data_IF_205328532355
#
_entry.id   IF_205328532355
#
_cell.length_a   1.000
_cell.length_b   1.000
_cell.length_c   1.000
_cell.angle_alpha   90.00
_cell.angle_beta   90.00
_cell.angle_gamma   90.00
#
_symmetry.space_group_name_H-M   'P 1'
#
loop_
_entity.id
_entity.type
_entity.pdbx_description
1 polymer ?
#
# COMPACT_ATOMS: atom_id res chain seq x y z
N UNK A 1 -52.05 4.97 9.01
CA UNK A 1 -52.67 5.90 8.28
C UNK A 1 -51.97 7.08 9.29
N UNK A 2 -51.35 7.64 8.70
CA UNK A 2 -50.30 8.99 9.02
C UNK A 2 -50.05 10.21 7.99
N UNK A 3 -50.97 11.01 7.62
CA UNK A 3 -51.11 12.23 7.48
C UNK A 3 -50.74 13.10 8.33
N UNK A 4 -49.29 13.42 7.67
CA UNK A 4 -48.90 14.90 9.19
C UNK A 4 -50.16 15.60 8.52
N UNK A 5 -50.94 16.00 9.37
CA UNK A 5 -52.00 17.73 8.61
C UNK A 5 -51.64 18.99 8.12
N UNK A 6 -51.74 19.49 6.73
CA UNK A 6 -51.19 20.20 6.45
C UNK A 6 -52.12 21.61 6.40
N UNK A 7 -51.65 22.74 6.42
CA UNK A 7 -51.77 23.94 5.06
C UNK A 7 -50.87 23.98 4.10
N UNK A 8 -51.23 23.63 2.60
CA UNK A 8 -50.60 23.80 1.28
C UNK A 8 -49.91 22.64 0.88
N UNK A 9 -50.62 21.16 0.45
CA UNK A 9 -50.54 20.21 -0.34
C UNK A 9 -49.77 18.89 -0.05
N UNK A 10 -49.55 17.72 0.49
CA UNK A 10 -47.98 16.94 0.82
C UNK A 10 -48.41 16.07 -0.39
N UNK A 11 -47.04 15.52 -0.25
CA UNK A 11 -46.55 14.37 -1.54
C UNK A 11 -46.66 13.32 -0.50
N UNK A 12 -47.39 11.83 -1.69
CA UNK A 12 -47.81 10.59 -0.47
C UNK A 12 -46.53 10.05 -0.17
N UNK A 13 -46.36 9.56 1.26
CA UNK A 13 -44.92 8.75 1.58
C UNK A 13 -45.53 7.48 0.85
N UNK A 14 -44.13 6.88 0.39
CA UNK A 14 -44.28 5.47 -0.35
C UNK A 14 -43.50 4.59 0.89
N UNK A 15 -44.58 3.65 1.21
CA UNK A 15 -43.43 2.65 2.21
C UNK A 15 -42.96 1.92 0.98
N UNK A 16 -41.35 1.59 1.87
CA UNK A 16 -40.88 -0.05 1.75
C UNK A 16 -40.41 -0.72 2.42
N UNK A 17 -41.39 -1.75 1.72
CA UNK A 17 -41.96 -2.94 2.87
C UNK A 17 -40.46 -3.88 3.04
N UNK A 18 -39.54 -3.98 2.08
CA UNK A 18 -38.11 -4.96 1.85
C UNK A 18 -37.07 -4.77 2.98
N UNK A 19 -37.17 -4.41 4.44
CA UNK A 19 -36.04 -4.54 5.16
C UNK A 19 -36.18 -5.76 6.33
N UNK A 20 -35.35 -6.86 5.98
CA UNK A 20 -35.41 -7.66 6.41
C UNK A 20 -33.64 -8.22 7.11
N UNK A 21 -32.82 -7.24 7.76
CA UNK A 21 -32.24 -7.99 8.77
C UNK A 21 -31.87 -7.88 9.92
N UNK A 22 -32.21 -9.05 10.31
CA UNK A 22 -32.02 -9.31 11.88
C UNK A 22 -30.35 -9.32 12.54
N UNK A 23 -30.11 -8.34 13.64
CA UNK A 23 -28.87 -8.36 14.38
C UNK A 23 -28.05 -6.85 13.41
N UNK A 24 -28.58 -6.15 13.15
CA UNK A 24 -27.52 -5.28 12.73
C UNK A 24 -28.33 -3.85 13.60
N UNK A 25 -27.23 -2.80 13.93
CA UNK A 25 -28.02 -1.76 15.02
C UNK A 25 -29.12 -0.89 13.17
N UNK A 26 -29.92 -0.14 14.17
CA UNK A 26 -30.93 0.77 13.46
C UNK A 26 -31.66 -0.47 12.53
N UNK A 27 -31.58 -1.59 12.60
CA UNK A 27 -32.73 -2.58 11.51
C UNK A 27 -34.16 -2.08 11.97
N UNK A 28 -34.08 -2.13 13.12
CA UNK A 28 -35.94 -2.02 13.30
C UNK A 28 -36.56 -0.21 13.31
N UNK A 29 -35.80 0.66 12.90
CA UNK A 29 -36.11 2.08 13.61
C UNK A 29 -37.21 2.41 11.97
N UNK A 30 -37.85 3.60 12.08
CA UNK A 30 -38.35 3.87 10.84
C UNK A 30 -37.18 5.10 10.33
N UNK A 31 -36.94 4.46 9.05
CA UNK A 31 -36.14 5.71 8.42
C UNK A 31 -36.88 5.80 7.19
N UNK A 32 -36.97 7.35 7.29
CA UNK A 32 -37.03 8.58 6.46
C UNK A 32 -36.55 9.42 5.31
N UNK A 33 -36.23 8.96 4.40
CA UNK A 33 -35.62 9.74 3.24
C UNK A 33 -36.44 11.25 2.46
N UNK A 34 -36.01 12.31 3.41
CA UNK A 34 -36.24 13.74 2.77
C UNK A 34 -35.49 13.82 1.93
N UNK A 35 -36.45 14.01 0.72
CA UNK A 35 -35.63 14.42 -0.59
C UNK A 35 -35.89 15.99 -0.64
N UNK A 36 -34.78 16.69 -0.39
CA UNK A 36 -35.31 18.41 -1.37
C UNK A 36 -35.38 18.92 -2.80
N UNK A 37 -35.91 19.79 -3.11
CA UNK A 37 -36.13 19.99 -4.63
C UNK A 37 -36.01 21.56 -4.59
N UNK A 38 -35.19 22.35 -3.57
CA UNK A 38 -35.12 23.79 -4.10
C UNK A 38 -33.44 24.43 -4.69
N UNK A 39 -32.80 22.86 -5.11
CA UNK A 39 -31.65 22.79 -6.23
C UNK A 39 -30.61 23.51 -5.04
N UNK A 40 -30.90 24.06 -3.73
CA UNK A 40 -29.60 24.37 -2.98
C UNK A 40 -28.85 23.22 -1.81
N UNK A 41 -27.97 22.56 -2.87
CA UNK A 41 -27.11 21.85 -2.59
C UNK A 41 -25.92 22.70 -1.44
N UNK A 42 -25.82 22.66 -0.20
CA UNK A 42 -24.95 23.34 0.49
C UNK A 42 -23.53 23.69 -0.44
N UNK A 43 -23.89 24.52 -0.82
CA UNK A 43 -22.66 24.71 -2.03
C UNK A 43 -21.43 25.52 -1.49
N UNK A 44 -20.55 24.72 -1.77
CA UNK A 44 -19.07 25.05 -1.57
C UNK A 44 -19.19 25.87 -3.05
N UNK A 45 -18.35 26.60 -2.84
CA UNK A 45 -18.00 27.86 -3.93
C UNK A 45 -19.40 29.18 -4.23
N UNK A 46 -19.95 29.35 -3.46
CA UNK A 46 -20.37 30.69 -3.99
C UNK A 46 -20.09 31.88 -3.21
N UNK A 47 -19.77 33.14 -3.70
CA UNK A 47 -19.05 33.75 -3.90
C UNK A 47 -20.17 35.23 -3.04
N UNK A 48 -21.52 34.45 -2.68
CA UNK A 48 -22.62 35.40 -2.00
C UNK A 48 -23.65 34.01 -1.50
N UNK A 49 -24.13 33.75 -0.56
CA UNK A 49 -25.29 33.22 -0.16
C UNK A 49 -26.43 34.12 -0.29
N UNK A 50 -27.26 33.49 -1.14
CA UNK A 50 -28.78 34.14 -1.06
C UNK A 50 -29.42 34.32 0.41
N UNK A 51 -29.78 35.98 0.45
CA UNK A 51 -30.20 36.47 1.48
C UNK A 51 -31.06 35.49 1.92
N UNK A 52 -31.74 35.23 1.52
CA UNK A 52 -33.12 33.86 2.03
C UNK A 52 -32.39 32.76 2.35
N UNK A 53 -31.49 32.49 2.15
CA UNK A 53 -31.05 30.95 2.67
C UNK A 53 -29.92 31.73 3.68
N UNK A 54 -29.50 32.86 3.92
CA UNK A 54 -28.21 33.15 4.88
C UNK A 54 -29.34 33.54 6.83
N UNK A 55 -30.37 33.71 6.30
CA UNK A 55 -31.28 33.49 7.18
C UNK A 55 -31.55 32.39 8.19
N UNK A 56 -31.25 31.20 7.29
CA UNK A 56 -31.17 29.96 7.97
C UNK A 56 -30.39 29.49 8.74
N UNK A 57 -29.10 30.05 8.32
CA UNK A 57 -27.40 29.57 8.74
C UNK A 57 -27.51 29.91 10.83
N UNK A 58 -26.70 28.73 11.48
CA UNK A 58 -26.49 29.25 12.60
C UNK A 58 -26.18 31.18 13.07
N UNK A 59 -26.83 32.02 13.84
CA UNK A 59 -26.30 33.18 14.10
C UNK A 59 -25.38 33.16 14.73
N UNK A 60 -24.72 31.98 15.59
CA UNK A 60 -23.55 32.33 16.05
C UNK A 60 -22.74 32.02 15.50
N UNK A 61 -22.79 31.73 13.82
CA UNK A 61 -21.91 31.52 13.18
C UNK A 61 -21.36 32.76 12.33
N UNK A 62 -22.64 33.23 12.08
CA UNK A 62 -22.54 34.45 11.14
C UNK A 62 -22.04 35.74 11.42
N UNK A 63 -22.35 35.86 13.11
CA UNK A 63 -22.67 36.55 13.63
C UNK A 63 -20.49 37.33 13.53
N UNK A 64 -20.19 36.14 13.25
CA UNK A 64 -17.98 36.24 13.63
C UNK A 64 -17.64 36.40 12.09
N UNK A 65 -18.28 35.43 11.20
CA UNK A 65 -17.92 35.07 9.75
C UNK A 65 -19.02 35.50 8.80
N UNK A 66 -18.64 36.14 7.94
CA UNK A 66 -19.52 36.10 6.03
C UNK A 66 -20.77 34.97 6.51
N UNK A 67 -21.94 34.86 5.80
CA UNK A 67 -22.62 33.76 5.92
C UNK A 67 -22.11 32.72 5.01
N UNK A 68 -21.54 33.04 3.88
CA UNK A 68 -20.89 31.96 3.02
C UNK A 68 -20.45 31.14 3.53
N UNK A 69 -19.41 31.29 4.91
CA UNK A 69 -18.78 30.41 5.22
C UNK A 69 -18.92 29.67 6.29
N UNK A 70 -19.97 30.28 6.88
CA UNK A 70 -21.25 29.07 7.55
C UNK A 70 -22.04 28.05 7.03
N UNK A 71 -21.89 27.83 5.53
CA UNK A 71 -22.27 26.74 5.13
C UNK A 71 -21.35 25.48 5.09
N UNK A 72 -19.72 25.39 5.55
CA UNK A 72 -18.97 24.85 5.56
C UNK A 72 -18.83 24.52 6.66
N UNK A 73 -18.61 22.65 7.04
CA UNK A 73 -18.42 22.02 8.36
C UNK A 73 -17.74 22.47 9.03
N UNK A 74 -16.17 23.23 8.55
CA UNK A 74 -15.03 23.73 9.24
C UNK A 74 -15.32 25.22 10.08
N UNK A 75 -16.36 25.36 9.76
CA UNK A 75 -16.81 26.96 10.42
C UNK A 75 -17.66 26.61 11.13
N UNK A 76 -19.01 25.92 10.66
CA UNK A 76 -20.44 25.98 11.52
C UNK A 76 -19.98 25.01 12.87
N UNK A 77 -19.57 23.43 12.61
CA UNK A 77 -19.40 22.85 13.87
C UNK A 77 -18.87 23.34 14.94
N UNK A 78 -17.77 24.27 15.06
CA UNK A 78 -17.55 24.64 16.36
C UNK A 78 -18.81 25.72 17.47
N UNK A 79 -20.08 26.21 16.58
CA UNK A 79 -21.48 26.57 17.29
C UNK A 79 -22.18 25.52 17.21
N UNK A 80 -21.88 23.96 17.61
CA UNK A 80 -23.13 23.15 17.06
C UNK A 80 -22.86 22.51 18.97
N UNK A 81 -23.52 22.55 19.62
CA UNK A 81 -23.54 21.87 20.86
C UNK A 81 -24.23 20.23 21.16
N UNK A 82 -24.82 19.50 20.11
CA UNK A 82 -24.84 18.29 20.10
C UNK A 82 -23.80 17.45 19.87
N UNK A 83 -23.46 16.31 20.08
CA UNK A 83 -22.45 15.34 19.86
C UNK A 83 -22.34 15.24 18.31
N UNK A 84 -21.31 15.03 17.17
CA UNK A 84 -21.15 15.07 15.97
C UNK A 84 -20.24 13.62 15.88
N UNK A 85 -21.20 12.80 15.23
CA UNK A 85 -20.33 11.87 14.45
C UNK A 85 -19.80 12.01 12.88
N UNK A 86 -18.68 12.48 12.50
CA UNK A 86 -18.20 12.54 11.03
C UNK A 86 -17.97 11.30 10.46
N UNK A 87 -18.51 10.95 9.09
CA UNK A 87 -18.57 9.91 8.48
C UNK A 87 -18.20 10.70 7.01
N UNK A 88 -16.93 10.32 6.39
CA UNK A 88 -16.67 10.66 5.23
C UNK A 88 -15.30 10.12 4.62
N UNK A 89 -14.78 9.74 3.30
CA UNK A 89 -13.31 9.54 2.82
C UNK A 89 -12.80 11.12 2.41
N UNK A 90 -11.51 10.91 2.85
CA UNK A 90 -10.78 11.94 2.47
C UNK A 90 -10.44 12.43 1.15
N UNK A 91 -10.67 11.12 0.36
CA UNK A 91 -10.88 10.85 -1.47
C UNK A 91 -12.07 10.57 -1.91
N UNK A 92 -13.10 11.49 -0.97
CA UNK A 92 -14.78 11.08 -1.79
C UNK A 92 -14.74 11.62 -3.36
N UNK A 93 -15.05 10.80 -4.31
CA UNK A 93 -14.87 10.51 -5.14
C UNK A 93 -15.56 11.64 -5.98
N UNK A 94 -16.91 12.06 -5.32
CA UNK A 94 -17.62 13.60 -5.92
C UNK A 94 -16.99 14.54 -5.70
N UNK A 95 -16.11 14.88 -4.39
CA UNK A 95 -15.08 16.07 -4.54
C UNK A 95 -14.02 15.94 -5.27
N UNK A 96 -13.42 14.76 -5.21
CA UNK A 96 -12.54 14.50 -6.62
C UNK A 96 -12.70 15.09 -7.70
N UNK A 97 -14.10 14.38 -8.32
CA UNK A 97 -14.60 14.83 -9.42
C UNK A 97 -14.92 16.11 -9.74
N UNK A 98 -15.43 17.00 -8.57
CA UNK A 98 -15.82 18.35 -8.84
C UNK A 98 -15.41 19.79 -8.15
N UNK A 99 -14.82 19.36 -7.27
CA UNK A 99 -14.03 19.96 -6.51
C UNK A 99 -12.34 20.15 -6.55
N UNK A 100 -12.03 19.31 -6.38
CA UNK A 100 -10.38 19.21 -6.57
C UNK A 100 -9.58 19.50 -7.95
N UNK A 101 -10.22 18.40 -8.78
CA UNK A 101 -10.20 18.54 -10.55
C UNK A 101 -11.48 18.70 -10.87
N UNK A 102 -12.11 19.78 -11.09
CA UNK A 102 -13.45 19.80 -11.87
C UNK A 102 -12.64 20.36 -13.25
N UNK A 103 -14.03 20.13 -14.35
CA UNK A 103 -13.61 20.05 -15.92
C UNK A 103 -13.04 21.15 -16.28
N UNK A 104 -12.85 22.04 -15.90
CA UNK A 104 -12.24 23.46 -15.79
C UNK A 104 -10.91 23.35 -15.35
N UNK A 105 -10.26 22.59 -14.73
CA UNK A 105 -9.54 22.22 -13.96
C UNK A 105 -8.31 21.26 -14.71
N UNK A 106 -9.21 20.28 -15.73
CA UNK A 106 -8.48 18.72 -16.71
C UNK A 106 -9.09 19.91 -17.74
N UNK A 107 -9.04 20.45 -18.80
CA UNK A 107 -9.43 20.68 -19.93
C UNK A 107 -8.74 19.40 -21.02
N UNK A 108 -7.78 19.18 -20.61
CA UNK A 108 -7.80 17.98 -21.80
C UNK A 108 -7.92 16.51 -21.52
N UNK A 109 -8.60 15.97 -20.33
CA UNK A 109 -9.30 14.99 -19.95
C UNK A 109 -7.80 14.10 -19.63
N UNK A 110 -7.15 14.67 -19.35
CA UNK A 110 -5.69 13.42 -18.31
C UNK A 110 -6.15 13.02 -16.92
N UNK A 111 -7.28 13.73 -16.14
CA UNK A 111 -7.67 13.21 -15.00
C UNK A 111 -8.59 12.51 -15.43
N UNK A 112 -9.83 12.01 -16.21
CA UNK A 112 -10.50 11.92 -16.25
C UNK A 112 -10.48 9.84 -16.61
N UNK A 113 -9.30 9.61 -15.91
CA UNK A 113 -9.18 7.62 -16.15
C UNK A 113 -8.89 8.04 -14.71
N UNK A 114 -8.67 8.48 -14.28
CA UNK A 114 -7.67 8.40 -12.60
C UNK A 114 -9.44 8.89 -11.96
N UNK A 115 -9.76 9.26 -12.17
CA UNK A 115 -11.59 10.22 -11.65
C UNK A 115 -12.36 8.68 -11.18
N UNK A 116 -12.48 8.09 -12.56
CA UNK A 116 -13.43 7.13 -12.82
C UNK A 116 -13.11 6.04 -11.91
N UNK A 117 -11.33 5.36 -11.94
CA UNK A 117 -10.73 4.84 -11.54
C UNK A 117 -9.39 5.02 -10.84
N UNK A 118 -9.28 4.88 -9.53
CA UNK A 118 -7.75 5.29 -8.83
C UNK A 118 -6.85 4.45 -8.92
N UNK A 119 -6.94 3.45 -9.85
CA UNK A 119 -5.99 2.80 -10.16
C UNK A 119 -5.19 2.92 -11.82
N UNK A 120 -5.87 4.14 -12.22
CA UNK A 120 -5.43 4.79 -13.51
C UNK A 120 -4.55 5.94 -13.16
N UNK A 121 -4.73 6.51 -11.92
CA UNK A 121 -3.72 7.55 -11.48
C UNK A 121 -2.28 7.19 -11.82
N UNK A 122 -1.55 8.41 -12.16
CA UNK A 122 0.04 8.61 -12.21
C UNK A 122 0.09 8.75 -10.85
N UNK A 123 1.64 8.70 -10.75
CA UNK A 123 2.36 9.55 -9.57
C UNK A 123 1.62 10.91 -9.05
N UNK A 124 1.62 11.54 -9.63
CA UNK A 124 1.53 12.90 -9.41
C UNK A 124 -0.01 13.28 -9.32
N UNK A 125 -0.75 12.42 -9.98
CA UNK A 125 -1.98 12.41 -9.72
C UNK A 125 -2.46 12.34 -8.39
N UNK A 126 -2.22 10.70 -8.02
CA UNK A 126 -2.06 10.20 -6.68
C UNK A 126 -1.25 11.17 -5.34
N UNK A 127 -0.01 11.74 -5.25
CA UNK A 127 0.57 12.89 -4.97
C UNK A 127 -0.66 14.51 -4.48
N UNK A 128 -1.42 14.59 -5.84
CA UNK A 128 -2.00 15.65 -5.71
C UNK A 128 -3.48 15.24 -4.98
N UNK A 129 -3.88 13.92 -4.81
CA UNK A 129 -4.64 13.33 -3.94
C UNK A 129 -4.65 13.44 -2.47
N UNK A 130 -3.72 12.98 -2.07
CA UNK A 130 -2.81 13.03 -0.94
C UNK A 130 -2.42 14.43 -0.29
N UNK A 131 -2.33 15.46 -0.74
CA UNK A 131 -2.33 16.76 -0.91
C UNK A 131 -3.61 16.89 -0.44
N UNK A 132 -4.60 16.93 -0.62
CA UNK A 132 -6.04 17.27 -0.76
C UNK A 132 -6.41 16.79 0.76
N UNK A 133 -6.54 15.41 0.70
CA UNK A 133 -6.35 14.42 2.14
C UNK A 133 -5.83 15.33 3.32
N UNK A 134 -4.20 15.86 3.01
CA UNK A 134 -3.70 16.70 4.01
C UNK A 134 -4.84 17.69 4.51
N UNK A 135 -5.14 18.28 3.27
CA UNK A 135 -5.94 19.63 3.85
C UNK A 135 -7.13 19.08 4.80
N UNK A 136 -7.84 18.06 4.03
CA UNK A 136 -9.09 17.64 4.89
C UNK A 136 -8.82 17.00 6.33
N UNK A 137 -8.02 16.36 6.43
CA UNK A 137 -7.21 16.09 7.94
C UNK A 137 -7.26 17.65 8.50
N UNK A 138 -6.47 17.96 8.44
CA UNK A 138 -6.01 19.32 9.05
C UNK A 138 -7.06 19.98 9.28
N UNK A 139 -8.44 20.29 8.18
CA UNK A 139 -9.64 21.32 8.68
C UNK A 139 -10.48 20.21 9.75
N UNK A 140 -10.23 18.97 9.87
CA UNK A 140 -10.73 18.07 10.76
C UNK A 140 -10.26 17.77 11.91
N UNK A 141 -9.02 18.08 11.97
CA UNK A 141 -8.34 18.09 13.43
C UNK A 141 -8.78 19.03 14.11
N UNK A 142 -9.09 20.53 13.30
CA UNK A 142 -9.92 21.49 14.38
C UNK A 142 -11.07 21.45 14.96
N UNK A 143 -11.78 20.42 14.20
CA UNK A 143 -13.27 20.14 14.46
C UNK A 143 -13.43 19.59 15.63
N UNK A 144 -12.75 18.15 15.99
CA UNK A 144 -12.54 17.13 17.16
C UNK A 144 -12.26 17.54 18.62
N UNK A 145 -11.20 18.35 18.64
CA UNK A 145 -11.17 19.08 19.50
C UNK A 145 -11.85 19.43 20.53
N UNK A 146 -13.23 20.12 20.36
CA UNK A 146 -14.35 20.84 21.44
C UNK A 146 -15.04 19.57 21.34
N UNK A 147 -15.46 19.23 22.43
CA UNK A 147 -16.25 17.82 22.99
C UNK A 147 -15.62 15.88 22.83
N UNK A 148 -13.72 16.46 22.56
CA UNK A 148 -13.67 15.02 21.81
C UNK A 148 -13.76 13.98 23.02
N UNK A 149 -14.65 13.80 24.01
CA UNK A 149 -15.21 12.26 24.68
C UNK A 149 -16.71 11.99 23.95
N UNK A 150 -17.00 12.56 23.42
CA UNK A 150 -18.42 12.37 22.20
C UNK A 150 -18.68 12.85 21.10
N UNK A 151 -17.67 13.45 20.35
CA UNK A 151 -17.59 13.48 19.42
C UNK A 151 -16.76 12.51 18.78
N UNK A 152 -17.32 11.60 17.41
CA UNK A 152 -16.26 10.91 16.98
C UNK A 152 -16.50 10.76 15.26
N UNK A 153 -15.64 10.00 14.74
CA UNK A 153 -15.36 10.27 13.19
C UNK A 153 -14.97 8.46 12.57
N UNK A 154 -15.80 8.29 11.65
CA UNK A 154 -15.12 7.37 10.90
C UNK A 154 -14.88 8.14 9.84
N UNK A 155 -14.09 7.70 8.90
CA UNK A 155 -13.11 8.56 8.32
C UNK A 155 -12.41 7.16 7.65
N UNK A 156 -12.24 7.02 6.54
CA UNK A 156 -11.87 5.55 5.79
C UNK A 156 -11.08 6.66 4.19
N UNK A 157 -10.42 5.27 3.67
CA UNK A 157 -9.76 5.55 2.73
C UNK A 157 -10.35 5.18 1.44
N UNK A 158 -11.65 5.06 1.30
CA UNK A 158 -11.94 4.23 0.14
C UNK A 158 -12.18 5.41 -0.97
N UNK A 159 -11.99 5.46 -1.62
CA UNK A 159 -12.96 6.09 -3.48
C UNK A 159 -13.60 5.94 -3.32
N UNK A 160 -14.39 6.35 -3.06
CA UNK A 160 -16.01 6.73 -2.81
C UNK A 160 -17.33 7.85 -2.34
N UNK A 161 -18.36 7.23 -2.98
CA UNK A 161 -19.68 8.58 -1.72
C UNK A 161 -20.36 7.98 -1.71
N UNK A 162 -20.87 8.86 -0.49
CA UNK A 162 -22.42 8.53 0.46
C UNK A 162 -22.31 6.99 0.70
N UNK A 163 -21.38 7.01 2.28
CA UNK A 163 -21.32 5.89 3.09
C UNK A 163 -22.27 5.34 3.75
N UNK A 164 -23.57 6.13 4.02
CA UNK A 164 -24.48 5.39 4.78
C UNK A 164 -25.84 4.93 3.99
N UNK A 165 -26.26 5.28 2.66
CA UNK A 165 -27.10 5.05 1.76
C UNK A 165 -26.83 3.56 1.08
N UNK A 166 -25.73 3.25 1.43
CA UNK A 166 -25.06 1.78 0.46
C UNK A 166 -24.97 0.37 1.72
N UNK A 167 -25.50 -0.32 1.19
CA UNK A 167 -25.37 -1.38 2.38
C UNK A 167 -24.02 -1.87 2.02
N UNK A 168 -23.28 -1.92 1.11
CA UNK A 168 -21.73 -1.99 0.57
C UNK A 168 -20.61 -1.85 1.75
N UNK A 169 -21.00 0.07 2.04
CA UNK A 169 -20.36 0.61 2.90
C UNK A 169 -21.15 0.33 4.50
N UNK A 170 -22.24 0.55 4.60
CA UNK A 170 -23.13 0.32 5.83
C UNK A 170 -23.01 -1.16 6.85
N UNK A 171 -23.21 -2.06 6.27
CA UNK A 171 -23.17 -3.07 7.18
C UNK A 171 -22.66 -4.86 6.53
N UNK A 172 -22.39 -4.99 5.32
CA UNK A 172 -22.04 -6.47 4.37
C UNK A 172 -21.10 -6.81 5.11
N UNK A 173 -20.75 -7.96 4.54
CA UNK A 173 -19.71 -8.94 5.65
C UNK A 173 -18.32 -8.41 4.87
N UNK A 174 -17.64 -7.79 3.61
CA UNK A 174 -16.85 -7.09 3.02
C UNK A 174 -16.92 -5.81 2.82
N UNK A 175 -17.70 -5.21 3.68
CA UNK A 175 -18.08 -4.12 4.10
C UNK A 175 -16.22 -3.26 4.91
N UNK A 176 -16.08 -1.97 3.89
CA UNK A 176 -14.81 -1.46 4.46
C UNK A 176 -15.19 -1.50 6.57
N UNK A 177 -13.53 -1.80 7.24
CA UNK A 177 -13.49 -1.67 8.38
C UNK A 177 -12.30 -0.67 8.41
N UNK A 178 -12.98 0.17 10.13
CA UNK A 178 -11.60 1.23 10.37
C UNK A 178 -11.09 0.54 11.63
N UNK A 179 -10.52 0.55 11.99
CA UNK A 179 -9.73 0.06 13.49
C UNK A 179 -10.63 -1.49 13.94
N UNK A 180 -10.68 -2.13 13.14
CA UNK A 180 -11.66 -3.46 13.00
C UNK A 180 -12.98 -3.37 13.61
N UNK A 181 -13.77 -2.34 13.24
CA UNK A 181 -15.11 -1.73 13.01
C UNK A 181 -15.46 -1.37 11.75
N UNK A 182 -16.79 -2.18 11.74
CA UNK A 182 -17.83 -1.92 10.49
C UNK A 182 -18.31 -0.51 10.71
N UNK A 183 -18.87 0.51 9.67
CA UNK A 183 -19.54 1.41 9.94
C UNK A 183 -20.53 1.35 10.95
N UNK A 184 -21.23 0.56 10.26
CA UNK A 184 -22.73 -0.12 11.33
C UNK A 184 -22.55 0.03 12.87
N UNK A 185 -21.58 -0.54 13.04
CA UNK A 185 -21.14 -1.17 14.13
C UNK A 185 -20.97 -0.50 15.18
N UNK A 186 -19.91 0.87 15.06
CA UNK A 186 -19.25 2.14 15.48
C UNK A 186 -20.42 3.14 15.36
N UNK A 187 -20.85 3.07 14.56
CA UNK A 187 -22.33 4.31 14.52
C UNK A 187 -23.44 3.62 15.73
N UNK A 188 -23.43 2.45 15.96
CA UNK A 188 -24.23 1.68 16.93
C UNK A 188 -23.52 1.84 18.07
N UNK A 189 -22.66 1.72 18.50
CA UNK A 189 -21.72 1.92 19.87
C UNK A 189 -22.06 3.46 20.00
N UNK A 190 -21.55 4.45 19.50
CA UNK A 190 -21.39 5.53 19.67
C UNK A 190 -22.88 6.33 20.24
N UNK A 191 -24.17 5.46 19.43
CA UNK A 191 -25.44 6.38 19.69
C UNK A 191 -26.11 5.60 20.93
N UNK A 192 -25.92 3.94 21.21
CA UNK A 192 -26.46 3.54 21.96
C UNK A 192 -25.80 3.55 23.81
N UNK A 193 -24.65 3.43 23.26
CA UNK A 193 -23.61 3.26 25.02
C UNK A 193 -22.64 5.17 25.11
N UNK A 194 -23.89 5.65 25.87
CA UNK A 194 -23.18 6.98 26.51
C UNK A 194 -21.56 7.01 27.41
N UNK A 195 -21.12 6.00 27.26
CA UNK A 195 -19.41 5.36 27.86
C UNK A 195 -18.60 4.97 26.82
N UNK A 196 -19.24 4.49 25.47
CA UNK A 196 -18.27 4.29 24.20
C UNK A 196 -17.56 5.57 24.31
N UNK A 197 -16.66 5.22 23.62
CA UNK A 197 -15.03 5.98 23.24
C UNK A 197 -15.41 6.19 21.76
N UNK A 198 -15.74 6.60 20.64
CA UNK A 198 -15.96 6.74 19.72
C UNK A 198 -14.32 6.80 18.90
N UNK A 199 -14.59 6.20 17.57
CA UNK A 199 -13.31 6.35 16.86
C UNK A 199 -13.03 8.46 16.87
N UNK A 200 -11.85 8.37 17.12
CA UNK A 200 -11.29 9.59 16.97
C UNK A 200 -9.81 9.63 16.19
N UNK A 201 -9.30 8.39 14.61
CA UNK A 201 -8.38 8.43 14.41
C UNK A 201 -9.16 8.42 12.92
N UNK A 202 -8.63 9.13 11.96
CA UNK A 202 -8.91 8.69 10.59
C UNK A 202 -8.10 7.36 10.18
N UNK A 203 -8.50 6.23 8.78
CA UNK A 203 -7.82 5.45 8.53
C UNK A 203 -6.42 6.21 7.62
N UNK A 204 -5.55 4.87 7.73
CA UNK A 204 -4.42 5.54 7.11
C UNK A 204 -4.69 5.66 5.04
N UNK A 205 -3.44 6.36 4.98
CA UNK A 205 -3.81 6.69 3.37
C UNK A 205 -3.38 5.95 3.15
N UNK A 206 -4.16 5.63 1.76
CA UNK A 206 -3.39 4.62 0.29
C UNK A 206 -3.27 4.87 -0.52
N UNK A 207 -1.58 4.65 -1.36
CA UNK A 207 -1.16 3.97 -0.34
C UNK A 207 0.44 4.18 0.59
N UNK A 208 0.94 3.26 1.03
CA UNK A 208 1.65 3.44 2.63
C UNK A 208 2.29 2.55 2.76
N UNK A 209 4.19 2.72 3.44
CA UNK A 209 4.48 2.32 4.34
C UNK A 209 4.01 1.39 5.70
N UNK A 210 4.72 0.96 6.46
CA UNK A 210 4.18 0.14 7.56
C UNK A 210 3.46 1.26 8.64
N UNK A 211 4.60 2.45 8.83
CA UNK A 211 4.40 3.69 9.62
C UNK A 211 2.99 4.88 8.69
N UNK A 212 2.73 4.84 7.73
CA UNK A 212 1.38 5.92 7.34
C UNK A 212 2.15 6.58 6.28
N UNK A 213 3.53 7.15 5.85
CA UNK A 213 4.08 7.68 5.17
C UNK A 213 3.71 6.88 3.60
N UNK A 214 3.64 8.08 2.77
CA UNK A 214 3.27 7.47 1.51
C UNK A 214 5.02 6.52 0.87
N UNK A 215 4.55 5.46 0.02
CA UNK A 215 5.42 5.05 -0.54
C UNK A 215 6.41 4.99 -1.40
N UNK A 216 8.09 5.24 -1.71
CA UNK A 216 8.65 5.82 -2.25
C UNK A 216 9.57 4.41 -3.60
N UNK A 217 10.18 5.37 -4.33
CA UNK A 217 11.39 5.07 -5.32
C UNK A 217 12.22 6.13 -5.74
N UNK A 218 13.78 5.47 -6.32
CA UNK A 218 14.59 5.85 -6.90
C UNK A 218 14.40 5.91 -8.24
N UNK A 219 14.41 6.84 -9.31
CA UNK A 219 14.64 6.79 -10.17
C UNK A 219 15.83 7.38 -11.11
N UNK A 220 16.40 6.72 -11.84
CA UNK A 220 17.30 7.40 -13.12
C UNK A 220 16.45 7.34 -14.28
N UNK A 221 16.33 8.61 -14.87
CA UNK A 221 15.99 8.29 -15.89
C UNK A 221 16.97 8.16 -17.16
N UNK A 222 15.96 7.31 -18.23
CA UNK A 222 16.79 6.84 -19.36
C UNK A 222 17.56 7.70 -20.44
N UNK A 223 18.25 7.27 -21.48
CA UNK A 223 18.79 8.20 -22.56
C UNK A 223 19.08 7.83 -23.65
N UNK A 224 19.60 8.10 -24.95
CA UNK A 224 19.87 7.71 -25.88
C UNK A 224 19.06 6.39 -26.65
N UNK A 225 19.52 5.39 -26.53
CA UNK A 225 18.63 4.26 -27.65
C UNK A 225 17.86 4.00 -26.01
N UNK A 226 18.16 4.10 -25.19
CA UNK A 226 17.46 2.76 -24.03
C UNK A 226 16.23 3.92 -23.04
N UNK A 227 16.29 5.03 -23.69
CA UNK A 227 15.09 5.68 -22.91
C UNK A 227 13.10 5.43 -23.12
N UNK A 228 13.70 4.12 -23.89
CA UNK A 228 11.86 3.41 -23.89
C UNK A 228 12.04 2.08 -23.66
N UNK A 229 13.23 1.48 -22.58
CA UNK A 229 13.39 0.86 -21.94
C UNK A 229 13.70 1.05 -20.38
N UNK A 230 12.56 0.02 -19.74
CA UNK A 230 12.26 0.01 -18.36
C UNK A 230 13.10 -0.93 -17.64
N UNK A 231 13.65 -0.87 -16.11
CA UNK A 231 14.22 -1.53 -15.32
C UNK A 231 13.49 -1.41 -14.08
N UNK A 232 12.25 -2.20 -13.91
CA UNK A 232 11.82 -1.94 -12.66
C UNK A 232 11.82 -2.98 -11.64
N UNK A 233 13.06 -2.26 -10.79
CA UNK A 233 13.89 -3.19 -9.30
C UNK A 233 12.69 -3.47 -7.80
N UNK A 234 12.59 -4.44 -7.35
CA UNK A 234 12.13 -4.48 -6.16
C UNK A 234 12.82 -4.87 -5.06
N UNK A 235 12.89 -3.73 -4.35
CA UNK A 235 14.05 -3.67 -2.85
C UNK A 235 13.93 -4.71 -2.04
N UNK A 236 14.61 -5.48 -1.96
CA UNK A 236 14.41 -6.78 -0.24
C UNK A 236 14.12 -6.01 0.67
N UNK A 237 14.12 -6.76 1.95
CA UNK A 237 14.43 -6.79 3.42
C UNK A 237 13.83 -7.36 3.92
N UNK A 238 13.09 -8.60 4.21
CA UNK A 238 12.63 -9.95 5.06
C UNK A 238 11.32 -8.80 5.31
N UNK A 239 10.68 -9.83 6.02
CA UNK A 239 9.33 -9.56 6.21
C UNK A 239 9.13 -9.24 8.11
N UNK A 240 8.08 -8.40 8.12
CA UNK A 240 7.68 -8.69 9.79
C UNK A 240 6.86 -9.21 10.34
N UNK A 241 6.52 -10.51 11.24
CA UNK A 241 5.98 -11.35 11.11
C UNK A 241 4.48 -11.57 12.42
N UNK A 242 4.79 -10.42 13.00
CA UNK A 242 3.82 -10.26 14.37
C UNK A 242 3.61 -8.54 14.86
N UNK A 243 2.65 -8.08 15.14
CA UNK A 243 2.55 -6.83 15.75
C UNK A 243 4.13 -6.10 15.91
N UNK A 244 4.94 -6.87 17.06
CA UNK A 244 5.76 -5.95 17.73
C UNK A 244 6.96 -6.33 16.62
N UNK A 245 7.17 -7.12 15.93
CA UNK A 245 8.19 -6.55 14.75
C UNK A 245 7.80 -5.97 13.46
N UNK A 246 6.25 -5.72 13.50
CA UNK A 246 6.28 -4.36 12.30
C UNK A 246 6.04 -3.06 13.15
N UNK A 247 6.01 -3.27 14.72
CA UNK A 247 5.90 -2.12 15.22
C UNK A 247 7.49 -1.29 15.33
N UNK A 248 8.14 -2.36 15.49
CA UNK A 248 9.59 -2.01 15.67
C UNK A 248 10.41 -1.33 14.28
N UNK A 249 9.60 -2.23 13.20
CA UNK A 249 9.85 -2.17 11.94
C UNK A 249 9.78 -0.88 11.17
N UNK A 250 8.57 -0.28 11.61
CA UNK A 250 7.77 1.05 11.45
C UNK A 250 8.29 2.17 11.03
N UNK A 251 9.52 1.92 12.72
CA UNK A 251 10.49 3.21 12.83
C UNK A 251 12.08 2.87 11.87
N UNK A 252 11.96 2.31 10.70
CA UNK A 252 13.53 1.90 9.99
C UNK A 252 12.62 2.22 8.99
N UNK A 253 14.26 2.69 7.74
CA UNK A 253 13.62 2.92 6.43
C UNK A 253 12.78 1.54 5.52
N UNK A 254 12.98 0.58 6.03
CA UNK A 254 12.12 -1.12 5.66
C UNK A 254 10.66 -0.87 6.29
N UNK A 255 9.94 0.20 6.99
CA UNK A 255 8.58 0.60 6.97
C UNK A 255 8.27 1.74 7.27
N UNK A 256 9.11 2.88 6.85
CA UNK A 256 9.05 4.00 6.58
C UNK A 256 9.79 5.15 5.55
N UNK A 257 9.10 5.83 4.76
CA UNK A 257 9.87 6.58 3.61
C UNK A 257 10.42 7.29 4.38
N UNK A 258 10.37 8.41 5.37
CA UNK A 258 10.71 8.89 6.51
C UNK A 258 12.45 8.88 6.79
N UNK A 259 12.66 7.64 6.51
CA UNK A 259 13.83 7.12 7.27
C UNK A 259 14.76 6.87 5.94
N UNK A 260 14.69 6.71 4.52
CA UNK A 260 14.92 6.46 3.80
C UNK A 260 15.95 7.63 2.92
N UNK A 261 16.75 6.95 2.80
CA UNK A 261 17.86 7.83 1.93
C UNK A 261 17.55 8.52 1.05
N UNK A 262 17.42 10.29 0.70
CA UNK A 262 17.27 11.05 -0.23
C UNK A 262 17.54 10.52 -1.97
N UNK A 263 19.23 10.03 -1.72
CA UNK A 263 19.85 9.72 -2.83
C UNK A 263 20.41 8.11 -2.49
N UNK A 264 20.65 7.68 -3.85
CA UNK A 264 20.70 6.09 -3.56
C UNK A 264 21.83 6.15 -4.70
N UNK A 265 22.35 5.17 -5.02
CA UNK A 265 24.02 4.49 -5.03
C UNK A 265 23.68 3.90 -6.03
N UNK A 266 23.78 3.66 -7.58
CA UNK A 266 22.93 2.60 -8.32
C UNK A 266 24.34 1.86 -8.65
N UNK A 267 24.33 0.30 -8.63
CA UNK A 267 25.20 -0.87 -8.21
C UNK A 267 24.60 -1.82 -9.39
N UNK A 268 25.51 -2.85 -9.68
CA UNK A 268 25.38 -3.97 -10.79
C UNK A 268 24.28 -3.94 -12.13
N UNK A 269 23.56 -4.11 -11.76
CA UNK A 269 22.28 -3.94 -13.22
C UNK A 269 22.11 -2.88 -13.05
N UNK A 270 21.83 -1.97 -11.97
CA UNK A 270 20.98 -0.93 -12.12
C UNK A 270 21.49 0.59 -12.55
N UNK A 271 23.18 0.42 -12.49
CA UNK A 271 24.09 1.33 -12.32
C UNK A 271 23.90 2.07 -14.26
N UNK A 272 24.15 3.28 -14.14
CA UNK A 272 23.99 4.13 -15.12
C UNK A 272 25.23 4.62 -16.06
N UNK A 273 26.24 3.89 -15.65
CA UNK A 273 27.67 4.04 -16.07
C UNK A 273 28.05 2.69 -16.89
N UNK A 274 28.62 2.82 -17.97
CA UNK A 274 28.73 2.19 -18.94
C UNK A 274 29.96 1.01 -18.66
N UNK A 275 30.86 1.15 -17.91
CA UNK A 275 31.76 0.61 -17.69
C UNK A 275 31.16 -0.91 -16.72
N UNK A 276 30.14 -0.29 -16.01
CA UNK A 276 29.94 -1.28 -14.96
C UNK A 276 28.32 -2.16 -14.96
N UNK A 277 27.70 -1.79 -15.87
CA UNK A 277 26.16 -1.86 -16.58
C UNK A 277 26.65 -1.60 -18.19
N UNK A 278 27.40 -3.00 -19.09
CA UNK A 278 27.37 -2.35 -20.31
C UNK A 278 26.61 -2.15 -20.89
N UNK A 279 25.06 -3.00 -20.73
CA UNK A 279 24.12 -3.80 -21.68
C UNK A 279 22.68 -2.75 -21.42
N UNK A 280 22.56 -1.99 -20.01
CA UNK A 280 21.26 -1.41 -19.61
C UNK A 280 21.72 -0.17 -18.81
N UNK A 281 22.95 0.38 -19.00
CA UNK A 281 23.24 1.36 -18.59
C UNK A 281 22.58 2.57 -18.53
N UNK A 282 21.76 2.76 -19.92
CA UNK A 282 21.09 4.00 -20.59
C UNK A 282 19.29 3.90 -20.67
N UNK A 283 19.35 2.48 -19.72
CA UNK A 283 17.60 2.63 -19.52
C UNK A 283 17.14 3.51 -18.79
N UNK A 284 15.57 3.62 -18.72
CA UNK A 284 15.09 4.35 -17.19
C UNK A 284 15.14 2.64 -16.43
N UNK A 285 15.58 3.65 -15.13
CA UNK A 285 15.37 2.53 -13.73
C UNK A 285 14.69 3.32 -12.71
N UNK A 286 13.86 1.84 -12.25
CA UNK A 286 12.81 2.59 -11.04
C UNK A 286 13.61 1.54 -10.02
N UNK A 287 13.89 1.87 -8.85
CA UNK A 287 14.41 1.33 -7.49
C UNK A 287 12.89 1.66 -6.68
N UNK A 288 11.67 0.35 -6.63
CA UNK A 288 10.78 0.51 -5.49
C UNK A 288 11.31 0.17 -4.67
N UNK A 289 11.04 1.31 -3.63
CA UNK A 289 11.45 0.78 -1.95
C UNK A 289 10.94 -0.02 -1.33
N UNK A 290 11.35 -0.72 -0.33
CA UNK A 290 10.40 -1.45 0.06
C UNK A 290 10.02 -1.23 1.68
N UNK A 291 8.35 -1.09 2.05
CA UNK A 291 8.38 -0.53 3.54
C UNK A 291 6.85 -0.99 4.16
N UNK A 292 6.39 -1.69 3.18
CA UNK A 292 5.08 -2.79 3.93
C UNK A 292 5.25 -3.94 4.28
N UNK A 293 6.72 -4.56 4.82
CA UNK A 293 6.88 -5.26 5.09
C UNK A 293 6.38 -6.86 5.37
N UNK A 294 5.69 -6.76 4.17
CA UNK A 294 5.19 -7.97 3.69
C UNK A 294 5.24 -8.78 2.19
N UNK A 295 6.78 -8.27 2.10
CA UNK A 295 6.93 -8.70 0.54
C UNK A 295 6.50 -8.86 -0.91
N UNK A 296 6.22 -7.12 -0.59
CA UNK A 296 4.64 -7.00 -1.91
C UNK A 296 3.47 -7.70 -1.68
N UNK A 297 3.13 -8.46 -1.14
CA UNK A 297 1.77 -8.86 -0.58
C UNK A 297 0.74 -8.12 -0.50
N UNK A 298 1.04 -7.28 0.42
CA UNK A 298 0.30 -6.67 1.34
C UNK A 298 -1.12 -5.95 0.46
N UNK A 299 -2.65 -6.27 0.67
CA UNK A 299 -3.45 -5.23 -0.09
C UNK A 299 -4.28 -4.84 1.15
N UNK A 300 -4.03 -4.57 2.25
CA UNK A 300 -4.73 -4.78 3.27
C UNK A 300 -5.11 -2.98 3.54
N UNK A 301 -6.44 -2.51 3.93
CA UNK A 301 -6.45 -1.04 4.48
C UNK A 301 -6.58 -1.07 6.05
N UNK A 302 -6.07 -2.36 6.58
CA UNK A 302 -6.12 -2.67 8.16
C UNK A 302 -5.31 -3.68 8.32
N UNK A 303 -4.81 -3.94 9.79
CA UNK A 303 -3.75 -5.45 9.62
C UNK A 303 -4.16 -6.68 9.78
N UNK A 304 -4.24 -7.01 8.18
CA UNK A 304 -4.95 -8.63 7.91
C UNK A 304 -3.50 -9.51 8.32
N UNK A 305 -3.64 -10.91 9.28
CA UNK A 305 -2.35 -11.81 9.21
C UNK A 305 -2.65 -12.66 8.06
N UNK A 306 -3.28 -12.43 7.09
CA UNK A 306 -3.23 -13.64 5.84
C UNK A 306 -2.39 -13.10 4.31
N UNK A 307 -1.46 -12.99 3.87
CA UNK A 307 -1.32 -12.45 2.41
C UNK A 307 -1.56 -13.36 1.69
N UNK A 308 -2.19 -14.63 2.01
CA UNK A 308 -3.51 -15.35 1.09
C UNK A 308 -3.75 -14.91 -0.08
N UNK A 309 -4.57 -13.88 0.41
CA UNK A 309 -5.78 -13.37 -0.41
C UNK A 309 -5.46 -12.44 -2.14
N UNK A 310 -3.86 -12.42 -1.88
CA UNK A 310 -3.18 -11.29 -2.58
C UNK A 310 -2.39 -12.27 -3.60
N UNK A 311 -2.48 -13.65 -3.45
CA UNK A 311 -1.50 -14.79 -4.20
C UNK A 311 -2.55 -14.92 -5.35
N UNK A 312 -1.36 -15.06 -6.37
CA UNK A 312 -2.25 -15.53 -7.92
C UNK A 312 -3.25 -16.63 -8.03
N UNK A 313 -4.39 -16.05 -8.20
CA UNK A 313 -5.75 -17.25 -8.33
C UNK A 313 -5.34 -18.27 -9.39
N UNK A 314 -4.28 -18.11 -10.00
CA UNK A 314 -4.00 -19.61 -11.07
C UNK A 314 -3.47 -20.39 -9.79
N UNK A 315 -2.81 -19.90 -9.31
CA UNK A 315 -1.54 -20.98 -7.89
C UNK A 315 -2.88 -21.49 -7.17
N UNK A 316 -3.61 -20.07 -6.21
CA UNK A 316 -4.25 -20.46 -5.33
C UNK A 316 -5.71 -21.67 -5.92
N UNK A 317 -6.12 -21.64 -6.90
CA UNK A 317 -6.96 -22.16 -6.94
C UNK A 317 -6.50 -23.36 -7.11
N UNK A 318 -5.06 -23.87 -7.30
CA UNK A 318 -4.79 -25.44 -7.30
C UNK A 318 -3.91 -25.99 -5.87
N UNK A 319 -3.70 -25.16 -5.18
CA UNK A 319 -3.23 -25.15 -4.22
C UNK A 319 -3.22 -24.19 -2.95
N UNK A 320 -2.75 -24.84 -1.92
CA UNK A 320 -2.70 -24.05 -0.53
C UNK A 320 -1.65 -22.91 -0.83
N UNK A 321 -2.71 -21.96 -0.32
CA UNK A 321 -2.01 -20.48 -0.51
C UNK A 321 -0.68 -20.21 -0.19
N UNK A 322 -0.02 -20.89 0.55
CA UNK A 322 1.12 -21.22 1.23
C UNK A 322 2.16 -21.27 0.39
N UNK A 323 2.24 -22.54 -0.16
CA UNK A 323 2.88 -22.86 -1.51
C UNK A 323 2.96 -21.65 -2.53
N UNK A 324 2.07 -20.79 -2.94
CA UNK A 324 1.81 -19.75 -3.73
C UNK A 324 3.24 -18.55 -3.70
N UNK A 325 3.96 -18.65 -2.56
CA UNK A 325 5.27 -17.77 -2.46
C UNK A 325 6.46 -18.81 -2.75
N UNK A 326 6.56 -19.82 -3.13
CA UNK A 326 7.59 -20.79 -3.49
C UNK A 326 7.18 -20.55 -5.10
N UNK A 327 8.53 -20.07 -5.87
CA UNK A 327 8.96 -20.45 -7.26
C UNK A 327 8.45 -21.74 -7.58
N UNK A 328 9.14 -22.74 -7.24
CA UNK A 328 8.74 -24.16 -7.66
C UNK A 328 6.97 -24.63 -8.10
N UNK A 329 6.19 -23.89 -7.22
CA UNK A 329 4.89 -24.04 -7.52
C UNK A 329 4.38 -22.56 -8.39
N UNK A 330 4.99 -21.43 -8.02
CA UNK A 330 4.17 -20.60 -8.28
C UNK A 330 4.95 -20.38 -10.57
N UNK A 331 5.41 -20.78 -10.99
CA UNK A 331 6.16 -20.39 -12.18
C UNK A 331 5.56 -20.60 -12.95
N UNK A 332 5.38 -21.86 -13.26
CA UNK A 332 3.98 -23.04 -13.99
C UNK A 332 3.10 -21.91 -14.30
N UNK A 333 2.42 -21.11 -13.38
CA UNK A 333 1.16 -20.14 -13.81
C UNK A 333 1.29 -18.83 -14.11
N UNK A 334 3.04 -18.82 -14.04
CA UNK A 334 3.20 -16.73 -14.80
C UNK A 334 3.31 -17.07 -16.25
N UNK A 335 2.93 -15.96 -17.13
CA UNK A 335 2.93 -16.02 -18.51
C UNK A 335 3.77 -15.65 -19.01
N UNK A 336 4.71 -14.72 -18.36
CA UNK A 336 5.64 -13.36 -18.91
C UNK A 336 6.85 -14.19 -18.85
N UNK A 337 7.78 -14.24 -19.70
CA UNK A 337 9.02 -15.06 -19.93
C UNK A 337 10.42 -14.23 -18.13
N UNK A 338 10.59 -15.71 -17.72
CA UNK A 338 11.29 -15.56 -16.22
C UNK A 338 12.25 -15.79 -16.55
N UNK A 339 13.52 -15.11 -16.25
CA UNK A 339 15.24 -15.55 -15.89
C UNK A 339 15.03 -15.69 -14.74
N UNK A 340 15.37 -17.12 -14.14
CA UNK A 340 15.53 -17.08 -12.52
C UNK A 340 17.24 -17.12 -12.58
N UNK A 341 17.80 -16.34 -11.33
CA UNK A 341 18.64 -15.84 -10.44
C UNK A 341 18.65 -16.75 -9.25
N UNK A 342 19.27 -17.31 -8.80
CA UNK A 342 19.66 -18.34 -7.76
C UNK A 342 20.72 -18.90 -7.30
N UNK A 343 21.64 -18.41 -5.87
CA UNK A 343 22.45 -19.14 -5.67
C UNK A 343 21.85 -20.78 -5.23
N UNK A 344 22.22 -21.59 -5.74
CA UNK A 344 22.48 -22.65 -5.42
C UNK A 344 22.62 -22.93 -3.85
N UNK A 345 23.26 -22.20 -2.84
CA UNK A 345 23.66 -22.04 -1.43
C UNK A 345 22.97 -20.46 -1.00
N UNK A 346 21.61 -19.87 -0.98
CA UNK A 346 21.49 -18.58 -0.96
C UNK A 346 22.22 -18.67 0.67
N UNK A 347 22.30 -17.52 0.60
CA UNK A 347 23.90 -16.80 2.30
C UNK A 347 22.15 -16.58 3.09
N UNK A 348 21.13 -15.97 3.12
CA UNK A 348 20.23 -15.91 3.80
C UNK A 348 19.36 -16.78 3.99
N UNK A 349 19.07 -17.86 2.69
CA UNK A 349 18.67 -19.45 3.15
C UNK A 349 19.35 -19.99 3.89
N UNK A 350 20.77 -20.51 4.07
CA UNK A 350 21.40 -20.87 4.82
C UNK A 350 21.29 -20.43 6.32
N UNK A 351 21.95 -18.66 6.45
CA UNK A 351 21.90 -18.46 7.66
C UNK A 351 20.50 -18.58 8.54
N UNK A 352 19.56 -18.74 7.64
CA UNK A 352 17.81 -18.19 8.40
C UNK A 352 17.09 -19.33 8.43
N UNK A 353 17.45 -20.73 7.74
CA UNK A 353 16.74 -22.00 7.15
C UNK A 353 17.41 -22.84 7.40
N UNK A 354 18.68 -23.39 6.82
CA UNK A 354 19.64 -24.41 7.32
C UNK A 354 19.85 -24.97 8.66
N UNK A 355 19.14 -26.07 9.28
CA UNK A 355 19.80 -25.75 10.87
C UNK A 355 19.26 -24.82 11.60
N UNK A 356 17.83 -25.42 11.93
CA UNK A 356 17.03 -23.92 13.33
C UNK A 356 18.00 -24.46 14.25
N UNK A 357 17.72 -22.97 15.41
CA UNK A 357 18.32 -23.40 16.67
C UNK A 357 18.00 -24.78 17.65
N UNK A 358 17.14 -25.15 17.57
CA UNK A 358 16.38 -26.47 18.22
C UNK A 358 17.71 -27.26 17.20
N UNK A 359 17.83 -27.56 16.08
CA UNK A 359 18.66 -28.91 15.54
C UNK A 359 20.16 -28.28 16.07
N UNK A 360 20.61 -27.00 16.37
CA UNK A 360 22.12 -27.26 16.45
C UNK A 360 22.07 -26.46 18.50
N UNK A 361 22.13 -27.26 19.27
CA UNK A 361 21.53 -27.09 20.56
C UNK A 361 23.08 -26.98 21.00
N UNK A 362 24.08 -27.23 20.84
CA UNK A 362 25.34 -26.63 21.22
C UNK A 362 26.03 -25.89 20.28
N UNK A 363 25.39 -24.85 18.96
CA UNK A 363 26.00 -23.73 18.56
C UNK A 363 26.96 -23.82 17.46
N UNK A 364 27.06 -25.09 16.72
CA UNK A 364 28.13 -25.80 16.22
C UNK A 364 28.14 -25.20 14.49
N UNK A 365 26.49 -25.42 14.31
CA UNK A 365 25.92 -24.67 12.96
C UNK A 365 26.00 -23.12 13.11
N UNK A 366 25.43 -22.65 14.16
CA UNK A 366 26.06 -21.09 14.23
C UNK A 366 27.16 -20.73 13.94
N UNK A 367 28.13 -21.18 14.38
CA UNK A 367 29.48 -20.16 14.32
C UNK A 367 29.54 -20.97 12.58
N UNK A 368 29.36 -22.17 12.04
CA UNK A 368 29.65 -22.47 10.82
C UNK A 368 29.15 -21.59 9.91
N UNK A 369 27.73 -21.43 10.00
CA UNK A 369 26.79 -20.23 8.93
C UNK A 369 27.22 -18.95 9.46
N UNK A 370 28.21 -18.56 10.71
CA UNK A 370 28.49 -17.09 10.56
C UNK A 370 29.81 -16.76 10.00
N UNK A 371 30.70 -18.35 9.99
CA UNK A 371 31.98 -18.25 9.37
C UNK A 371 32.25 -19.19 8.57
N UNK A 372 31.95 -19.47 7.34
CA UNK A 372 32.37 -20.59 6.54
C UNK A 372 33.85 -21.57 7.04
N UNK A 373 34.94 -20.55 7.34
CA UNK A 373 36.18 -21.25 7.84
C UNK A 373 35.78 -22.00 8.90
N UNK A 374 35.16 -21.59 9.82
CA UNK A 374 34.92 -22.39 11.30
C UNK A 374 33.88 -23.83 11.08
N UNK A 375 33.91 -24.16 9.47
CA UNK A 375 32.84 -25.50 9.61
C UNK A 375 33.86 -26.49 9.61
N UNK A 376 33.18 -27.46 10.30
CA UNK A 376 33.80 -29.01 9.68
C UNK A 376 34.13 -29.20 8.54
N UNK A 377 34.60 -30.46 8.43
CA UNK A 377 34.47 -31.13 6.85
C UNK A 377 33.28 -31.64 6.70
N UNK A 378 32.46 -32.18 7.66
CA UNK A 378 30.83 -32.69 7.55
C UNK A 378 29.99 -31.76 7.00
N UNK A 379 29.98 -30.52 7.69
CA UNK A 379 29.26 -29.54 7.61
C UNK A 379 29.75 -29.15 6.11
N UNK A 380 31.08 -28.47 5.43
CA UNK A 380 31.48 -27.74 4.49
C UNK A 380 30.87 -29.16 3.15
N UNK A 381 30.99 -30.62 3.44
CA UNK A 381 30.28 -31.16 2.70
C UNK A 381 28.62 -31.49 2.74
N UNK A 382 28.35 -31.18 3.78
CA UNK A 382 27.13 -31.10 4.04
C UNK A 382 26.02 -29.83 2.97
N UNK A 383 26.79 -27.97 2.79
CA UNK A 383 26.59 -27.16 2.45
C UNK A 383 26.85 -27.71 0.50
N UNK A 384 27.69 -28.42 0.14
CA UNK A 384 28.05 -28.89 -0.96
C UNK A 384 28.66 -27.70 -1.20
N UNK A 385 29.85 -27.18 -0.73
CA UNK A 385 30.98 -26.68 -1.27
C UNK A 385 30.63 -25.53 -1.98
N UNK A 386 29.26 -24.69 -2.23
CA UNK A 386 28.77 -23.91 -3.66
C UNK A 386 29.38 -22.41 -3.26
N UNK A 387 29.52 -21.65 -4.78
CA UNK A 387 28.56 -20.40 -4.39
C UNK A 387 28.43 -19.58 -3.73
N UNK A 388 28.49 -19.05 -1.82
CA UNK A 388 27.55 -18.75 -1.00
C UNK A 388 27.16 -17.28 -1.36
N UNK A 389 26.08 -16.68 -1.76
CA UNK A 389 25.81 -15.30 -2.27
C UNK A 389 24.32 -14.99 -2.43
N UNK A 390 23.76 -13.22 -2.10
CA UNK A 390 22.86 -13.04 -1.49
C UNK A 390 22.83 -11.34 -2.49
N UNK A 391 21.44 -11.23 -3.19
CA UNK A 391 21.43 -10.32 -3.88
C UNK A 391 22.03 -10.11 -4.98
N UNK A 392 22.49 -11.11 -6.31
CA UNK A 392 23.48 -11.10 -6.91
C UNK A 392 23.31 -9.96 -8.31
N UNK A 393 22.45 -9.65 -8.64
CA UNK A 393 22.23 -8.32 -9.56
C UNK A 393 22.75 -7.07 -9.59
N UNK A 394 23.11 -6.86 -8.05
CA UNK A 394 23.38 -5.36 -7.21
C UNK A 394 24.92 -5.68 -6.94
N UNK A 395 25.23 -6.71 -6.60
CA UNK A 395 26.70 -6.85 -6.67
C UNK A 395 27.94 -6.96 -7.84
N UNK A 396 28.48 -5.82 -7.71
CA UNK A 396 29.21 -5.71 -9.06
C UNK A 396 30.27 -7.11 -8.63
N UNK A 397 30.80 -7.60 -7.67
CA UNK A 397 31.74 -9.13 -7.82
C UNK A 397 31.02 -9.98 -8.79
N UNK A 398 29.62 -10.41 -8.67
CA UNK A 398 28.67 -11.29 -9.58
C UNK A 398 28.33 -10.58 -10.88
N UNK A 399 28.09 -9.35 -10.96
CA UNK A 399 27.35 -8.75 -12.36
C UNK A 399 28.70 -8.43 -13.55
N UNK A 400 29.41 -7.63 -13.24
CA UNK A 400 29.89 -7.88 -14.69
C UNK A 400 31.34 -7.36 -13.90
N UNK A 401 32.30 -7.12 -13.03
CA UNK A 401 33.22 -7.08 -12.67
C UNK A 401 34.46 -8.09 -13.54
N UNK A 402 35.59 -7.32 -13.61
CA UNK A 402 36.48 -8.45 -14.21
C UNK A 402 37.05 -9.97 -13.80
N UNK A 403 36.88 -9.72 -12.44
CA UNK A 403 37.08 -10.94 -11.63
C UNK A 403 35.65 -11.67 -11.38
N UNK A 404 34.97 -11.36 -11.85
CA UNK A 404 33.02 -11.87 -11.49
C UNK A 404 33.15 -13.07 -11.55
N UNK A 405 32.32 -13.94 -10.81
CA UNK A 405 32.06 -15.09 -10.89
C UNK A 405 31.14 -15.26 -12.27
N UNK A 406 31.58 -16.38 -12.86
CA UNK A 406 31.48 -16.77 -14.18
C UNK A 406 30.27 -18.05 -13.99
N UNK A 407 29.59 -17.47 -14.76
CA UNK A 407 28.72 -18.95 -14.55
C UNK A 407 28.43 -19.71 -16.34
N UNK A 408 29.38 -21.28 -16.42
CA UNK A 408 29.44 -21.59 -17.57
C UNK A 408 30.93 -20.22 -18.64
N UNK A 409 31.73 -20.17 -18.26
CA UNK A 409 32.23 -19.25 -18.35
C UNK A 409 32.29 -17.52 -19.25
N UNK A 410 30.61 -17.34 -18.32
CA UNK A 410 30.12 -15.83 -18.99
C UNK A 410 29.75 -15.52 -18.13
N UNK A 411 30.09 -14.19 -17.91
CA UNK A 411 29.39 -13.18 -16.71
C UNK A 411 28.04 -13.06 -16.82
N UNK A 412 27.31 -12.90 -15.98
CA UNK A 412 26.06 -13.02 -15.23
C UNK A 412 25.37 -11.81 -16.23
N UNK A 413 26.15 -10.20 -16.49
CA UNK A 413 25.92 -9.38 -17.13
C UNK A 413 25.38 -9.84 -18.82
N UNK A 414 25.93 -10.84 -19.08
CA UNK A 414 26.03 -11.23 -20.66
C UNK A 414 25.11 -12.27 -21.12
N UNK A 415 25.22 -13.46 -19.69
CA UNK A 415 23.94 -13.99 -20.13
C UNK A 415 22.44 -13.30 -20.09
N UNK A 416 22.19 -12.27 -18.73
CA UNK A 416 21.03 -11.21 -18.93
C UNK A 416 21.15 -10.90 -19.88
N UNK A 417 21.76 -10.23 -20.90
CA UNK A 417 21.60 -9.56 -22.16
C UNK A 417 21.24 -10.49 -23.05
N UNK A 418 22.01 -12.37 -23.26
CA UNK A 418 21.73 -12.53 -24.38
C UNK A 418 20.21 -13.65 -24.24
N UNK A 419 19.59 -13.89 -23.04
CA UNK A 419 18.69 -14.34 -23.11
C UNK A 419 17.34 -13.45 -23.21
N UNK A 420 17.54 -12.03 -23.04
CA UNK A 420 16.71 -10.69 -23.37
C UNK A 420 16.62 -10.20 -24.77
N UNK A 421 17.82 -10.10 -25.46
CA UNK A 421 18.05 -10.03 -26.86
C UNK A 421 18.01 -10.97 -27.61
N UNK A 422 18.45 -11.98 -27.20
CA UNK A 422 18.59 -12.96 -28.41
C UNK A 422 18.11 -14.20 -28.54
N UNK A 423 17.46 -14.97 -27.48
CA UNK A 423 16.87 -15.87 -26.51
C UNK A 423 15.94 -16.41 -26.22
N UNK A 424 14.63 -15.35 -25.98
CA UNK A 424 13.55 -15.72 -25.01
C UNK A 424 12.70 -16.85 -24.93
N UNK A 425 13.47 -17.72 -26.41
CA UNK A 425 12.47 -19.14 -26.37
C UNK A 425 13.34 -20.27 -26.02
N UNK A 426 14.45 -19.99 -25.10
CA UNK A 426 15.55 -21.24 -24.41
C UNK A 426 15.30 -21.65 -23.22
N UNK A 427 15.25 -22.62 -23.27
CA UNK A 427 15.04 -23.21 -21.21
C UNK A 427 16.33 -23.38 -21.46
N UNK A 428 17.08 -22.21 -20.78
CA UNK A 428 18.36 -22.60 -20.19
C UNK A 428 18.23 -22.91 -18.55
N UNK A 429 18.14 -23.62 -18.68
CA UNK A 429 18.61 -24.67 -17.53
C UNK A 429 20.01 -24.88 -17.12
N UNK A 430 20.73 -23.81 -16.74
CA UNK A 430 22.00 -23.88 -16.96
C UNK A 430 22.17 -24.14 -14.61
N UNK A 431 22.23 -25.21 -14.13
CA UNK A 431 22.83 -25.47 -13.19
C UNK A 431 24.82 -24.90 -12.97
N UNK A 432 24.83 -24.02 -12.19
CA UNK A 432 26.21 -24.40 -11.82
C UNK A 432 26.92 -25.76 -11.72
N UNK A 433 28.30 -25.71 -11.59
CA UNK A 433 28.51 -27.16 -11.34
C UNK A 433 28.90 -27.06 -9.78
N UNK A 434 28.85 -28.24 -9.31
CA UNK A 434 29.14 -28.48 -7.85
C UNK A 434 30.56 -27.87 -7.11
N UNK A 435 30.74 -27.33 -6.38
CA UNK A 435 32.33 -26.90 -6.23
C UNK A 435 33.36 -28.21 -5.95
N UNK A 436 34.09 -27.99 -5.90
CA UNK A 436 35.63 -26.51 -6.11
C UNK A 436 35.23 -26.17 -7.57
N UNK A 437 34.51 -26.92 -8.59
CA UNK A 437 34.90 -26.40 -10.01
C UNK A 437 34.70 -25.03 -10.42
N UNK A 438 34.02 -24.35 -9.53
CA UNK A 438 34.04 -23.14 -10.30
C UNK A 438 34.73 -22.23 -9.28
N UNK A 439 35.83 -21.76 -9.81
CA UNK A 439 37.39 -21.40 -9.12
C UNK A 439 36.88 -19.53 -9.25
N UNK A 440 35.95 -18.91 -9.93
CA UNK A 440 35.27 -17.78 -9.41
C UNK A 440 34.33 -17.43 -8.88
N UNK A 441 34.01 -18.65 -7.69
CA UNK A 441 32.90 -17.76 -6.99
C UNK A 441 33.21 -17.32 -6.01
N UNK A 442 32.66 -15.79 -5.56
CA UNK A 442 33.57 -14.77 -4.64
C UNK A 442 32.65 -15.06 -2.93
N UNK A 443 33.71 -15.88 -2.47
CA UNK A 443 33.57 -16.17 -1.25
C UNK A 443 33.93 -14.98 -0.52
N UNK A 444 32.87 -14.56 -0.12
CA UNK A 444 32.47 -13.63 0.94
C UNK A 444 32.99 -13.92 2.70
N UNK A 445 33.72 -14.00 3.38
CA UNK A 445 34.05 -13.86 4.43
C UNK A 445 32.83 -13.43 5.15
N UNK A 446 31.83 -13.95 6.07
CA UNK A 446 30.50 -13.73 6.18
C UNK A 446 30.70 -12.34 6.87
N UNK A 447 30.60 -10.86 6.36
CA UNK A 447 29.91 -10.05 7.44
C UNK A 447 28.37 -9.44 7.38
N UNK A 448 27.78 -10.31 8.46
CA UNK A 448 26.27 -9.98 8.66
C UNK A 448 25.70 -8.43 8.44
N UNK A 449 26.69 -7.60 8.85
CA UNK A 449 26.08 -6.05 7.97
C UNK A 449 25.73 -5.93 6.88
N UNK A 450 26.03 -7.08 5.82
CA UNK A 450 25.90 -6.41 4.47
C UNK A 450 24.50 -7.24 3.83
N UNK A 451 24.27 -8.16 4.95
CA UNK A 451 23.07 -9.05 4.31
C UNK A 451 22.07 -8.72 4.75
N UNK A 452 21.50 -7.60 5.31
CA UNK A 452 20.38 -6.52 6.11
C UNK A 452 20.24 -5.44 5.84
N UNK A 453 21.15 -4.98 4.94
CA UNK A 453 20.95 -3.47 4.05
C UNK A 453 20.80 -3.96 2.63
#
# INVERSE_FOLDING_TARGET
>A
MTKLIKEGGLVDITYLQNAVAKGADFYNWNIIKVRYCDGSSFTGDVEAVDPGSAKNLPKSCTSERKPELCLFPQYVIQHVQTPIYIINSPYDQWQVMNILVPGTADPHGNWLPCKQDVRNCSSDQIETMQQFRSKFLDALGGLLEKNSESNGMFIDSCYEHCHIDKQETWFRNDSTVVSNKKLADEVGDWFYDDKYQPLQKPDCPYPFCLDGSPPAYHFHKGFGTGIDSWLVYHEGGAWCNNVTTCLSRKNTELGSSKYMAKQFNFTGILSNQQELNPYFYNWNIIRIRYCDGASFTGDVKAIDPGSAKNLPKSCTSKRRPELCFFPQYVIQDVRTPIFIINAAYDLWQVSNILVPEIADPHGFWKICKANIRNCSSDQIKTMQHSCYVHCQTERQEIWFRNDSTLVWSKKLANEIRDWFYYDEDRPLQKADCPYPCNPTCYHNVFNITTAIQ
#
